data_IF_655510362994
#
_entry.id   IF_655510362994
#
_cell.length_a   1.000
_cell.length_b   1.000
_cell.length_c   1.000
_cell.angle_alpha   90.00
_cell.angle_beta   90.00
_cell.angle_gamma   90.00
#
_symmetry.space_group_name_H-M   'P 1'
#
loop_
_entity.id
_entity.type
_entity.pdbx_description
1 polymer ?
#
# COMPACT_ATOMS: atom_id res chain seq x y z
N UNK A 1 -2.08 -10.98 -109.92
CA UNK A 1 -2.98 -10.09 -110.24
C UNK A 1 -4.02 -11.06 -109.89
N UNK A 2 -4.65 -11.16 -109.08
CA UNK A 2 -5.27 -10.10 -107.81
C UNK A 2 -5.67 -10.72 -106.77
N UNK A 3 -5.12 -10.27 -105.83
CA UNK A 3 -5.63 -10.36 -104.34
C UNK A 3 -7.23 -11.21 -103.64
N UNK A 4 -7.39 -11.62 -103.25
CA UNK A 4 -7.32 -11.71 -101.36
C UNK A 4 -8.88 -10.88 -101.15
N UNK A 5 -9.72 -11.07 -100.78
CA UNK A 5 -10.16 -11.27 -99.58
C UNK A 5 -11.84 -12.00 -99.32
N UNK A 6 -11.46 -13.14 -98.89
CA UNK A 6 -12.48 -14.38 -98.67
C UNK A 6 -12.96 -14.05 -96.92
N UNK A 7 -14.74 -14.26 -96.99
CA UNK A 7 -14.94 -13.92 -95.58
C UNK A 7 -15.26 -14.44 -94.24
N UNK A 8 -14.44 -15.62 -94.49
CA UNK A 8 -14.60 -17.44 -93.80
C UNK A 8 -13.67 -17.12 -92.82
N UNK A 9 -13.10 -16.27 -92.54
CA UNK A 9 -11.93 -16.38 -91.03
C UNK A 9 -12.40 -16.11 -89.46
N UNK A 10 -13.67 -15.67 -89.72
CA UNK A 10 -13.82 -15.15 -88.15
C UNK A 10 -14.77 -15.77 -87.53
N UNK A 11 -14.92 -17.02 -88.12
CA UNK A 11 -16.44 -17.71 -87.21
C UNK A 11 -15.63 -18.93 -86.24
N UNK A 12 -14.01 -19.65 -86.73
CA UNK A 12 -13.58 -20.33 -86.79
C UNK A 12 -12.88 -20.80 -85.12
N UNK A 13 -12.50 -19.56 -84.78
CA UNK A 13 -11.94 -19.10 -83.43
C UNK A 13 -12.62 -19.33 -82.03
N UNK A 14 -13.96 -19.16 -81.86
CA UNK A 14 -15.04 -19.24 -80.87
C UNK A 14 -15.49 -20.60 -80.09
N UNK A 15 -14.92 -21.36 -81.43
CA UNK A 15 -15.69 -23.04 -80.43
C UNK A 15 -14.37 -23.80 -79.47
N UNK A 16 -13.19 -23.39 -79.44
CA UNK A 16 -12.53 -24.01 -78.94
C UNK A 16 -11.86 -23.03 -77.35
N UNK A 17 -13.09 -22.37 -76.56
CA UNK A 17 -13.07 -22.02 -75.34
C UNK A 17 -13.01 -22.88 -74.72
N UNK A 18 -12.25 -23.47 -73.99
CA UNK A 18 -13.01 -24.63 -72.26
C UNK A 18 -13.55 -23.17 -71.35
N UNK A 19 -14.63 -24.53 -71.13
CA UNK A 19 -15.72 -23.05 -69.91
C UNK A 19 -15.02 -23.03 -68.71
N UNK A 20 -14.91 -21.59 -68.56
CA UNK A 20 -14.22 -20.68 -67.61
C UNK A 20 -14.45 -21.83 -66.39
N UNK A 21 -13.72 -22.08 -65.34
CA UNK A 21 -13.82 -22.54 -64.24
C UNK A 21 -14.12 -21.79 -63.23
N UNK A 22 -15.67 -21.82 -62.54
CA UNK A 22 -16.24 -20.69 -62.15
C UNK A 22 -14.91 -20.82 -60.61
N UNK A 23 -14.72 -19.44 -60.64
CA UNK A 23 -14.13 -18.43 -59.66
C UNK A 23 -14.34 -19.11 -58.13
N UNK A 24 -13.52 -19.96 -57.20
CA UNK A 24 -13.42 -19.85 -56.12
C UNK A 24 -14.30 -19.14 -55.56
N UNK A 25 -15.61 -18.98 -55.30
CA UNK A 25 -16.51 -18.24 -54.07
C UNK A 25 -15.60 -18.26 -52.99
N UNK A 26 -15.47 -16.96 -52.46
CA UNK A 26 -14.78 -16.79 -51.59
C UNK A 26 -16.25 -16.65 -50.52
N UNK A 27 -15.96 -17.20 -49.30
CA UNK A 27 -17.07 -17.31 -48.27
C UNK A 27 -17.09 -16.28 -47.65
N UNK A 28 -18.16 -15.65 -47.33
CA UNK A 28 -18.02 -14.21 -46.35
C UNK A 28 -17.57 -14.58 -45.20
N UNK A 29 -16.46 -14.66 -44.49
CA UNK A 29 -15.95 -14.78 -43.13
C UNK A 29 -16.89 -13.89 -42.00
N UNK A 30 -17.74 -15.12 -41.57
CA UNK A 30 -18.67 -13.85 -40.58
C UNK A 30 -18.27 -13.79 -39.12
N UNK A 31 -17.05 -12.16 -38.97
CA UNK A 31 -16.60 -11.63 -38.56
C UNK A 31 -17.40 -11.27 -36.98
N UNK A 32 -19.08 -10.67 -38.20
CA UNK A 32 -19.75 -10.74 -37.17
C UNK A 32 -20.87 -10.86 -36.04
N UNK A 33 -20.11 -12.37 -35.99
CA UNK A 33 -21.22 -13.15 -35.41
C UNK A 33 -20.67 -13.66 -34.56
N UNK A 34 -19.24 -13.62 -33.72
CA UNK A 34 -19.03 -13.99 -32.63
C UNK A 34 -18.76 -12.99 -31.27
N UNK A 35 -19.66 -11.34 -32.16
CA UNK A 35 -19.03 -10.75 -31.18
C UNK A 35 -20.36 -10.81 -29.84
N UNK A 36 -21.61 -11.13 -30.01
CA UNK A 36 -22.32 -11.47 -29.24
C UNK A 36 -21.95 -12.74 -28.38
N UNK A 37 -21.86 -13.59 -29.10
CA UNK A 37 -21.11 -14.80 -28.08
C UNK A 37 -19.84 -14.15 -27.01
N UNK A 38 -18.42 -13.35 -27.45
CA UNK A 38 -17.51 -12.72 -26.53
C UNK A 38 -18.14 -11.52 -25.80
N UNK A 39 -19.51 -10.83 -26.17
CA UNK A 39 -20.22 -10.03 -25.20
C UNK A 39 -20.38 -11.01 -24.31
N UNK A 40 -21.55 -12.09 -24.37
CA UNK A 40 -22.00 -13.19 -23.22
C UNK A 40 -20.48 -13.63 -22.75
N UNK A 41 -19.50 -14.47 -23.29
CA UNK A 41 -18.70 -15.10 -22.63
C UNK A 41 -18.09 -13.88 -21.33
N UNK A 42 -17.88 -12.78 -21.63
CA UNK A 42 -17.34 -11.79 -20.92
C UNK A 42 -17.87 -11.51 -19.45
N UNK A 43 -19.65 -11.19 -19.88
CA UNK A 43 -20.68 -10.52 -18.84
C UNK A 43 -20.33 -11.82 -17.99
N UNK A 44 -20.88 -13.35 -18.45
CA UNK A 44 -20.64 -14.73 -17.45
C UNK A 44 -19.20 -14.92 -16.87
N UNK A 45 -18.37 -14.61 -17.50
CA UNK A 45 -16.67 -14.43 -16.40
C UNK A 45 -16.89 -13.23 -15.66
N UNK A 46 -17.14 -12.51 -15.65
CA UNK A 46 -17.16 -11.18 -15.28
C UNK A 46 -18.22 -11.28 -13.53
N UNK A 47 -19.68 -11.99 -14.22
CA UNK A 47 -20.14 -12.07 -13.03
C UNK A 47 -19.96 -13.19 -11.90
N UNK A 48 -19.18 -14.25 -12.65
CA UNK A 48 -18.33 -15.52 -11.91
C UNK A 48 -17.61 -15.07 -11.03
N UNK A 49 -16.52 -13.65 -11.28
CA UNK A 49 -15.60 -13.74 -10.70
C UNK A 49 -16.19 -12.95 -9.77
N UNK A 50 -16.80 -11.86 -9.37
CA UNK A 50 -17.32 -10.50 -9.16
C UNK A 50 -18.54 -12.10 -7.89
N UNK A 51 -19.32 -12.71 -8.19
CA UNK A 51 -19.40 -13.79 -7.07
C UNK A 51 -18.83 -14.55 -6.23
N UNK A 52 -17.86 -14.77 -6.81
CA UNK A 52 -16.48 -15.47 -6.22
C UNK A 52 -15.82 -14.90 -4.70
N UNK A 53 -15.62 -13.52 -5.74
CA UNK A 53 -15.31 -12.39 -4.52
C UNK A 53 -16.74 -11.96 -3.36
N UNK A 54 -17.02 -12.01 -3.83
CA UNK A 54 -18.52 -11.58 -2.78
C UNK A 54 -18.84 -12.47 -1.84
N UNK A 55 -18.72 -13.74 -2.16
CA UNK A 55 -18.80 -14.97 -0.85
C UNK A 55 -17.07 -15.24 -0.66
N UNK A 56 -15.65 -14.53 -1.05
CA UNK A 56 -14.20 -14.65 -0.14
C UNK A 56 -14.08 -16.03 -0.55
N UNK A 57 -14.65 -16.81 -1.61
CA UNK A 57 -13.63 -17.69 -1.95
C UNK A 57 -12.39 -18.24 -2.36
N UNK A 58 -12.34 -16.66 -3.18
CA UNK A 58 -10.76 -16.55 -3.46
C UNK A 58 -9.94 -15.99 -2.67
N UNK A 59 -10.36 -15.39 -2.02
CA UNK A 59 -9.33 -14.77 -0.40
C UNK A 59 -8.38 -15.44 -0.06
N UNK A 60 -8.60 -16.89 0.29
CA UNK A 60 -7.37 -18.00 1.12
C UNK A 60 -6.23 -17.96 -0.24
N UNK A 61 -6.60 -18.29 -1.34
CA UNK A 61 -5.45 -18.67 -2.46
C UNK A 61 -4.98 -17.43 -3.09
N UNK A 62 -5.70 -16.28 -2.66
CA UNK A 62 -4.61 -15.18 -2.93
C UNK A 62 -3.69 -14.75 -1.52
N UNK A 63 -3.97 -14.76 -0.70
CA UNK A 63 -3.69 -15.04 0.47
C UNK A 63 -2.17 -15.73 0.69
N UNK A 64 -3.01 -17.07 0.43
CA UNK A 64 -1.35 -17.74 0.65
C UNK A 64 -0.14 -17.54 -0.67
N UNK A 65 -0.63 -17.15 -2.27
CA UNK A 65 -0.31 -16.58 -3.46
C UNK A 65 0.93 -15.67 -2.71
N UNK A 66 -0.25 -14.54 -2.54
CA UNK A 66 0.67 -12.70 -1.57
C UNK A 66 1.80 -13.73 -0.74
N UNK A 67 1.78 -14.42 0.30
CA UNK A 67 2.78 -15.32 1.36
C UNK A 67 3.36 -15.78 1.01
N UNK A 68 3.51 -16.56 0.29
CA UNK A 68 4.76 -16.75 -1.02
C UNK A 68 5.70 -16.02 -1.61
N UNK A 69 4.62 -15.57 -1.97
CA UNK A 69 5.86 -13.86 -2.88
C UNK A 69 6.43 -13.35 -2.11
N UNK A 70 5.80 -13.23 -0.90
CA UNK A 70 6.36 -12.22 0.05
C UNK A 70 7.75 -13.06 0.77
N UNK A 71 7.67 -14.15 1.30
CA UNK A 71 8.30 -15.49 1.67
C UNK A 71 9.59 -15.41 0.59
N UNK A 72 9.71 -15.15 -0.94
CA UNK A 72 10.67 -15.48 -2.15
C UNK A 72 11.45 -13.86 -1.93
N UNK A 73 10.81 -12.76 -1.48
CA UNK A 73 11.60 -11.53 -1.52
C UNK A 73 12.67 -11.67 -0.39
N UNK A 74 14.14 -11.04 -1.29
CA UNK A 74 15.31 -10.74 -0.47
C UNK A 74 15.37 -10.16 0.49
N UNK A 75 15.78 -10.77 1.86
CA UNK A 75 16.07 -9.77 3.01
C UNK A 75 16.36 -8.67 2.68
N UNK A 76 15.64 -7.43 2.98
CA UNK A 76 16.19 -6.29 3.54
C UNK A 76 17.20 -6.26 3.86
N UNK A 77 18.16 -5.33 3.82
CA UNK A 77 19.43 -4.82 4.22
C UNK A 77 19.20 -3.99 5.29
N UNK A 78 20.02 -3.46 6.08
CA UNK A 78 19.90 -2.56 7.45
C UNK A 78 20.36 -1.44 6.58
N UNK A 79 19.54 -0.26 6.21
CA UNK A 79 19.77 0.92 5.85
C UNK A 79 20.69 2.08 6.80
N UNK A 80 21.78 1.69 5.96
CA UNK A 80 22.85 2.89 6.89
C UNK A 80 22.37 4.36 7.42
N UNK A 81 21.33 4.34 6.58
CA UNK A 81 21.06 5.94 6.87
C UNK A 81 19.86 5.82 8.15
N UNK A 82 19.87 4.62 8.52
CA UNK A 82 19.01 4.34 9.96
C UNK A 82 19.63 4.05 10.73
N UNK A 83 19.40 4.65 11.71
CA UNK A 83 20.21 4.74 13.40
C UNK A 83 18.91 4.51 14.27
N UNK A 84 19.28 3.33 14.66
CA UNK A 84 18.44 2.64 16.13
C UNK A 84 19.25 2.80 17.19
N UNK A 85 18.41 3.13 18.00
CA UNK A 85 19.07 3.56 19.70
C UNK A 85 17.97 2.13 20.86
N UNK A 86 18.70 1.37 20.89
CA UNK A 86 17.97 0.86 22.20
C UNK A 86 18.56 0.61 23.35
N UNK A 87 17.23 0.46 24.25
CA UNK A 87 17.55 0.63 25.62
C UNK A 87 17.98 -0.84 26.43
N UNK A 88 19.44 -1.42 26.44
CA UNK A 88 19.83 -2.80 26.72
C UNK A 88 19.18 -3.00 28.12
N UNK A 89 19.23 -4.25 28.37
CA UNK A 89 19.31 -4.46 30.03
C UNK A 89 20.36 -3.78 30.94
N UNK A 90 21.87 -4.12 29.92
CA UNK A 90 22.49 -3.21 30.86
C UNK A 90 22.13 -1.79 30.67
N UNK A 91 21.66 -0.89 30.36
CA UNK A 91 21.06 0.36 30.32
C UNK A 91 20.05 0.50 31.50
N UNK A 92 19.29 -0.78 31.72
CA UNK A 92 18.17 -0.64 32.51
C UNK A 92 18.91 -1.12 33.92
N UNK A 93 19.66 -1.59 34.21
CA UNK A 93 20.52 -1.65 35.35
C UNK A 93 20.91 -0.54 35.53
N UNK A 94 21.78 0.24 35.03
CA UNK A 94 22.79 1.96 35.14
C UNK A 94 21.60 2.45 35.40
N UNK A 95 20.57 2.83 34.90
CA UNK A 95 20.17 4.11 34.72
C UNK A 95 18.20 3.51 35.08
N UNK A 96 18.06 2.33 35.79
CA UNK A 96 16.40 2.20 36.00
C UNK A 96 15.90 2.18 34.94
N UNK A 97 14.31 1.49 34.67
CA UNK A 97 13.65 1.50 34.66
C UNK A 97 12.30 2.03 34.68
N UNK A 98 11.53 2.51 34.00
CA UNK A 98 11.48 3.78 33.29
C UNK A 98 12.61 4.42 33.52
N UNK A 99 13.27 5.18 32.43
CA UNK A 99 14.43 5.93 32.16
C UNK A 99 13.71 7.56 32.25
N UNK A 100 14.30 8.01 33.51
CA UNK A 100 13.99 9.75 33.90
C UNK A 100 14.69 10.56 32.52
N UNK A 101 13.70 11.55 32.57
CA UNK A 101 13.94 12.59 31.17
C UNK A 101 14.94 13.20 31.05
N UNK A 102 15.98 13.27 31.85
CA UNK A 102 17.24 14.13 31.87
C UNK A 102 18.31 13.21 30.87
N UNK A 103 18.08 11.31 31.44
CA UNK A 103 18.76 10.89 30.50
C UNK A 103 18.47 10.53 29.26
N UNK A 104 17.17 11.15 28.90
CA UNK A 104 16.52 11.10 27.14
C UNK A 104 17.09 11.93 26.75
N UNK A 105 16.82 13.31 27.21
CA UNK A 105 17.39 15.10 26.74
C UNK A 105 18.85 14.62 26.74
N UNK A 106 19.40 14.55 27.53
CA UNK A 106 21.16 13.75 26.97
C UNK A 106 21.61 13.15 25.92
N UNK A 107 20.87 12.39 25.51
CA UNK A 107 20.96 11.45 24.61
C UNK A 107 20.23 11.96 23.53
N UNK A 108 19.21 12.68 23.28
CA UNK A 108 18.81 13.44 22.05
C UNK A 108 19.16 14.87 21.65
N UNK A 109 20.17 15.23 22.46
CA UNK A 109 20.94 16.07 22.26
C UNK A 109 22.44 15.59 21.84
N UNK A 110 22.76 14.62 22.24
CA UNK A 110 24.22 13.77 21.42
C UNK A 110 23.84 14.21 20.25
N UNK A 111 22.48 13.10 19.39
CA UNK A 111 21.97 13.05 18.23
C UNK A 111 21.85 14.14 17.83
N UNK A 112 21.12 14.83 18.33
CA UNK A 112 21.47 16.20 17.25
C UNK A 112 22.49 17.07 16.98
N UNK A 113 23.71 17.04 17.67
CA UNK A 113 24.78 17.48 16.95
C UNK A 113 25.14 16.47 15.76
N UNK A 114 24.79 15.20 15.34
CA UNK A 114 24.81 14.77 13.95
C UNK A 114 23.66 15.58 12.72
N UNK A 115 22.96 16.02 13.48
CA UNK A 115 21.91 16.97 12.10
C UNK A 115 21.10 15.99 11.32
N UNK A 116 20.57 14.89 12.13
CA UNK A 116 19.48 14.09 11.80
C UNK A 116 18.39 14.62 11.48
N UNK A 117 17.61 14.41 10.23
CA UNK A 117 16.89 14.51 9.12
C UNK A 117 15.38 14.25 10.21
N UNK A 118 15.59 13.59 11.23
CA UNK A 118 14.37 13.29 12.16
C UNK A 118 15.24 12.25 13.02
N UNK A 119 13.97 12.48 14.33
CA UNK A 119 14.51 11.80 15.90
C UNK A 119 12.73 10.98 16.22
N UNK A 120 13.06 9.88 15.84
CA UNK A 120 11.48 8.90 16.52
C UNK A 120 12.04 8.35 17.85
N UNK A 121 11.20 8.97 18.61
CA UNK A 121 11.37 8.91 20.06
C UNK A 121 9.84 7.75 20.14
N UNK A 122 9.71 6.68 20.22
CA UNK A 122 9.57 5.32 20.83
C UNK A 122 8.87 5.27 22.15
N UNK A 123 8.79 6.28 23.12
CA UNK A 123 8.73 6.25 24.08
C UNK A 123 7.45 6.89 24.53
N UNK A 124 6.34 6.53 25.40
CA UNK A 124 5.31 7.09 26.01
C UNK A 124 5.76 8.18 27.32
N UNK A 125 5.80 9.60 26.97
CA UNK A 125 6.01 10.69 28.23
C UNK A 125 5.22 11.53 28.43
N UNK A 126 3.80 10.90 28.83
CA UNK A 126 2.36 11.89 29.18
C UNK A 126 2.99 12.00 30.77
N UNK A 127 3.36 10.80 31.67
CA UNK A 127 3.70 11.06 32.98
C UNK A 127 5.48 11.95 33.54
N UNK A 128 5.63 13.00 33.74
CA UNK A 128 7.31 13.19 33.94
C UNK A 128 7.89 12.08 34.68
N UNK A 129 8.97 12.49 34.52
CA UNK A 129 10.12 11.15 35.35
C UNK A 129 11.38 11.96 35.89
N UNK A 130 11.32 12.58 36.68
CA UNK A 130 12.19 13.44 36.98
C UNK A 130 13.74 12.62 37.44
N UNK A 131 14.42 13.22 37.55
CA UNK A 131 14.73 14.83 37.11
C UNK A 131 14.97 14.57 35.42
N UNK A 132 14.34 15.81 35.24
CA UNK A 132 14.76 16.76 33.64
C UNK A 132 13.19 16.56 32.78
N UNK A 133 12.57 16.86 33.73
CA UNK A 133 11.03 17.19 32.48
C UNK A 133 11.22 18.15 31.50
N UNK A 134 11.36 19.54 32.60
CA UNK A 134 11.96 20.46 31.84
C UNK A 134 12.48 20.58 30.47
N UNK A 135 13.54 19.77 30.61
CA UNK A 135 15.16 19.94 29.32
C UNK A 135 14.51 19.30 28.43
N UNK A 136 13.82 18.07 28.71
CA UNK A 136 13.23 17.43 27.05
C UNK A 136 12.23 17.85 26.92
N UNK A 137 10.95 18.80 27.41
CA UNK A 137 10.05 19.64 26.79
C UNK A 137 10.78 20.91 26.18
N UNK A 138 11.57 21.55 26.83
CA UNK A 138 12.43 22.48 26.00
C UNK A 138 13.04 21.86 24.47
N UNK A 139 13.56 20.79 24.71
CA UNK A 139 14.15 19.87 23.18
C UNK A 139 13.27 19.94 22.20
N UNK A 140 11.64 19.26 22.79
CA UNK A 140 10.13 18.85 21.80
C UNK A 140 10.10 20.74 20.71
N UNK A 141 10.21 21.90 22.30
CA UNK A 141 9.49 22.65 21.76
C UNK A 141 10.82 23.37 20.53
N UNK A 142 11.93 23.29 20.96
CA UNK A 142 13.32 24.40 20.25
C UNK A 142 13.49 22.74 19.01
N UNK A 143 13.05 22.25 18.64
CA UNK A 143 13.48 21.17 17.73
C UNK A 143 12.49 20.43 16.99
N UNK A 144 11.78 20.68 15.81
CA UNK A 144 10.98 20.26 15.33
C UNK A 144 11.05 19.05 14.61
N UNK A 145 12.40 18.46 14.43
CA UNK A 145 12.51 17.44 13.71
C UNK A 145 12.59 15.86 14.65
N UNK A 146 12.27 16.19 15.68
CA UNK A 146 11.80 15.52 16.93
C UNK A 146 10.40 14.90 17.31
N UNK A 147 10.23 13.80 16.57
CA UNK A 147 8.57 13.01 16.35
C UNK A 147 8.60 11.83 18.28
N UNK A 148 7.63 12.49 18.67
CA UNK A 148 7.54 11.28 19.62
C UNK A 148 5.98 10.84 19.23
N UNK A 149 5.66 9.24 20.44
CA UNK A 149 4.57 8.89 20.26
C UNK A 149 2.94 9.06 21.25
N UNK A 150 2.07 8.30 20.10
CA UNK A 150 0.54 8.51 21.10
C UNK A 150 0.63 7.29 21.07
N UNK A 151 -0.72 6.59 21.93
CA UNK A 151 -1.37 5.73 21.70
C UNK A 151 -2.64 5.89 21.12
N UNK A 152 -3.48 5.56 20.22
CA UNK A 152 -4.84 5.31 20.44
C UNK A 152 -5.70 4.28 20.78
N UNK A 153 -6.69 4.38 21.53
CA UNK A 153 -7.70 3.67 22.70
C UNK A 153 -6.67 3.04 23.87
N UNK A 154 -5.49 3.71 24.51
CA UNK A 154 -4.96 3.51 25.98
C UNK A 154 -5.30 4.39 26.49
N UNK A 155 -5.40 4.14 27.57
CA UNK A 155 -5.74 5.47 28.55
C UNK A 155 -4.54 6.27 29.20
N UNK A 156 -4.77 7.61 29.81
CA UNK A 156 -4.20 8.85 29.64
C UNK A 156 -2.83 8.67 29.87
N UNK A 157 -2.13 7.71 30.04
CA UNK A 157 -0.58 7.52 30.45
C UNK A 157 0.23 7.06 28.83
N UNK A 158 -0.79 6.49 28.20
CA UNK A 158 0.08 6.60 26.95
C UNK A 158 -0.51 7.92 25.55
N UNK A 159 -0.76 8.89 26.10
CA UNK A 159 -0.97 10.22 25.72
C UNK A 159 0.47 11.31 25.36
N UNK A 160 0.08 12.25 24.57
CA UNK A 160 1.70 12.58 24.31
C UNK A 160 2.11 14.00 25.55
N UNK A 161 3.04 14.52 26.08
CA UNK A 161 3.25 15.21 26.94
C UNK A 161 2.12 16.25 27.09
N UNK A 162 1.38 16.25 28.28
CA UNK A 162 0.53 17.57 28.21
C UNK A 162 1.08 19.07 28.53
N UNK A 163 2.43 19.32 28.71
CA UNK A 163 2.95 20.59 28.68
C UNK A 163 4.08 21.14 27.31
N UNK A 164 3.01 19.81 26.00
CA UNK A 164 3.62 20.10 24.44
C UNK A 164 2.69 21.05 24.27
N UNK A 165 2.78 22.20 23.36
CA UNK A 165 2.13 23.06 22.58
C UNK A 165 1.31 22.82 21.84
N UNK A 166 -0.11 23.13 21.18
CA UNK A 166 -1.18 22.17 20.17
C UNK A 166 -0.59 22.39 19.12
N UNK A 167 -0.02 22.98 18.62
CA UNK A 167 1.19 23.31 17.27
C UNK A 167 1.67 21.98 17.30
N UNK A 168 2.89 21.21 18.24
CA UNK A 168 3.51 20.91 17.83
C UNK A 168 3.10 19.42 18.53
N UNK A 169 2.13 19.41 18.87
CA UNK A 169 0.91 18.17 19.20
C UNK A 169 0.51 17.77 17.46
N UNK A 170 0.65 18.51 16.43
CA UNK A 170 0.21 18.38 15.30
C UNK A 170 1.36 18.38 14.35
N UNK A 171 1.77 17.74 14.49
CA UNK A 171 3.34 18.00 13.73
C UNK A 171 4.55 17.28 14.31
N UNK A 172 4.64 16.73 15.61
CA UNK A 172 5.62 15.93 16.61
C UNK A 172 5.15 14.77 16.91
N UNK A 173 3.79 14.30 16.24
CA UNK A 173 3.32 13.50 17.13
C UNK A 173 2.95 12.06 16.43
N UNK A 174 3.62 10.91 16.65
CA UNK A 174 3.29 9.57 15.69
C UNK A 174 2.54 9.20 16.50
N UNK A 175 2.66 7.80 16.50
CA UNK A 175 1.54 6.80 16.93
C UNK A 175 2.47 5.24 16.99
N UNK A 176 2.10 4.74 18.19
CA UNK A 176 2.97 3.66 18.83
C UNK A 176 1.82 2.14 18.41
N UNK A 177 0.26 2.46 18.31
CA UNK A 177 -0.48 1.17 18.02
C UNK A 177 -1.30 0.73 16.77
N UNK A 178 -1.95 -0.18 16.92
CA UNK A 178 -2.46 -0.68 15.53
C UNK A 178 -3.97 -0.04 16.29
N UNK A 179 -5.06 -0.35 15.81
CA UNK A 179 -6.61 -0.25 16.07
C UNK A 179 -6.38 -1.44 15.93
N UNK A 180 -7.41 -2.01 17.16
CA UNK A 180 -8.15 -3.67 17.56
C UNK A 180 -8.59 -3.97 16.33
N UNK A 181 -8.50 -5.23 15.49
CA UNK A 181 -9.63 -5.42 14.76
C UNK A 181 -10.47 -5.67 16.01
N UNK A 182 -11.91 -5.40 15.40
CA UNK A 182 -13.44 -5.94 15.90
C UNK A 182 -13.25 -7.15 15.43
N UNK A 183 -13.60 -8.19 16.63
CA UNK A 183 -13.50 -9.81 16.87
C UNK A 183 -14.41 -9.94 15.75
N UNK A 184 -13.39 -11.08 14.71
CA UNK A 184 -14.12 -11.47 13.69
C UNK A 184 -15.44 -11.76 13.75
N UNK A 185 -16.22 -10.95 12.35
CA UNK A 185 -17.42 -11.08 12.32
C UNK A 185 -17.55 -13.16 12.45
N UNK A 186 -18.80 -13.72 12.50
CA UNK A 186 -18.98 -14.45 13.14
C UNK A 186 -18.24 -15.85 11.53
N UNK A 187 -18.11 -15.13 10.75
CA UNK A 187 -17.17 -15.91 9.61
C UNK A 187 -15.56 -15.85 9.66
N UNK A 188 -15.16 -15.60 10.60
CA UNK A 188 -13.52 -15.84 10.73
C UNK A 188 -12.72 -15.29 10.16
N UNK A 189 -13.23 -13.87 9.99
CA UNK A 189 -12.03 -13.18 8.91
C UNK A 189 -11.32 -12.07 9.22
N UNK A 190 -10.09 -12.18 9.17
CA UNK A 190 -8.96 -11.72 9.70
C UNK A 190 -8.71 -10.28 8.88
N UNK A 191 -9.19 -9.60 9.23
CA UNK A 191 -8.79 -8.20 8.28
C UNK A 191 -7.25 -7.62 7.92
N UNK A 192 -6.58 -8.06 7.15
CA UNK A 192 -5.18 -7.17 6.94
C UNK A 192 -5.57 -6.00 6.84
N UNK A 193 -4.84 -5.23 7.55
CA UNK A 193 -4.75 -3.88 7.54
C UNK A 193 -3.06 -3.55 7.81
N UNK A 194 -2.73 -2.16 7.05
CA UNK A 194 -1.62 -2.09 7.19
C UNK A 194 -1.71 -0.34 6.64
N UNK A 195 -1.72 0.12 8.44
CA UNK A 195 -1.97 1.67 8.24
C UNK A 195 -0.89 2.39 8.34
N UNK A 196 -0.82 3.07 7.18
CA UNK A 196 0.24 4.08 6.79
C UNK A 196 -0.01 5.55 7.72
N UNK A 197 -1.15 6.00 7.60
CA UNK A 197 -1.15 7.34 8.41
C UNK A 197 -2.93 7.11 9.10
N UNK A 198 -2.74 7.75 10.09
CA UNK A 198 -4.05 8.09 10.82
C UNK A 198 -4.71 9.77 11.26
N UNK A 199 -5.86 9.01 10.35
CA UNK A 199 -6.50 10.56 10.76
C UNK A 199 -7.42 11.02 11.53
N UNK A 200 -6.99 11.77 12.61
CA UNK A 200 -8.03 12.26 13.87
C UNK A 200 -9.57 12.35 14.06
N UNK A 201 -9.71 13.00 12.32
CA UNK A 201 -11.74 13.52 12.33
C UNK A 201 -11.97 11.99 11.49
N UNK A 202 -11.54 11.19 11.14
CA UNK A 202 -12.12 9.96 10.69
C UNK A 202 -12.16 8.83 11.32
N UNK A 203 -11.27 8.84 12.84
CA UNK A 203 -11.22 7.64 14.04
C UNK A 203 -12.83 8.23 15.00
N UNK A 204 -12.83 7.41 15.55
CA UNK A 204 -14.05 6.95 16.57
C UNK A 204 -13.49 6.97 18.00
N UNK A 205 -12.01 7.18 18.50
CA UNK A 205 -11.35 7.60 18.95
C UNK A 205 -10.89 9.02 20.42
N UNK A 206 -11.58 8.84 21.41
CA UNK A 206 -11.52 10.20 22.14
C UNK A 206 -10.78 10.25 22.70
N UNK A 207 -9.05 10.44 21.63
CA UNK A 207 -7.83 11.21 22.85
C UNK A 207 -7.28 12.44 22.02
N UNK A 208 -6.35 13.46 23.26
CA UNK A 208 -5.35 14.17 22.79
C UNK A 208 -4.47 13.57 21.28
N UNK A 209 -4.47 12.77 21.12
CA UNK A 209 -3.26 11.87 19.65
C UNK A 209 -3.87 12.93 18.56
N UNK A 210 -3.21 14.06 18.17
CA UNK A 210 -3.10 14.86 17.03
C UNK A 210 -1.77 14.26 16.17
N UNK A 211 -1.94 13.93 14.95
CA UNK A 211 -1.02 13.82 14.40
C UNK A 211 -1.20 14.18 12.81
N UNK A 212 0.01 14.61 11.72
CA UNK A 212 0.24 15.29 10.78
C UNK A 212 -0.45 14.37 9.78
N UNK A 213 -1.30 15.24 8.60
CA UNK A 213 -1.88 14.51 7.65
C UNK A 213 -0.13 14.24 6.40
#
# INVERSE_FOLDING_TARGET
MERFFNRAGCAKILEDIPPVSASPQKQPVRVFSGLVSVILASAVCTWAVMGARYFGTIEPSELAAFDRLMSQREPELIDDRLLVVEVTDRDVEQYNYPQNDEILARAIDKLQQFQPLAIGLNMHRYSPREPGRQELINLFEKHPNIITVCSYNYGKLFEPPPELLPDKLTNQVGFSNLPQDEAPDNKGSSIRRQPLSYHPKLSNFNNNCKSPI
#
